data_IF_710781488608
#
_entry.id   IF_710781488608
#
_cell.length_a   1.000
_cell.length_b   1.000
_cell.length_c   1.000
_cell.angle_alpha   90.00
_cell.angle_beta   90.00
_cell.angle_gamma   90.00
#
_symmetry.space_group_name_H-M   'P 1'
#
loop_
_entity.id
_entity.type
_entity.pdbx_description
1 polymer ?
#
# COMPACT_ATOMS: atom_id res chain seq x y z
N UNK A 1 1.96 -5.84 1.60
CA UNK A 1 0.82 -5.77 0.68
C UNK A 1 1.72 -6.89 -0.56
N UNK A 2 1.03 -7.49 -1.34
CA UNK A 2 1.44 -8.14 -2.73
C UNK A 2 0.38 -8.10 -3.99
N UNK A 3 1.04 -6.98 -4.90
CA UNK A 3 0.19 -6.93 -6.01
C UNK A 3 0.79 -7.47 -7.04
N UNK A 4 0.28 -8.15 -8.25
CA UNK A 4 -0.05 -8.83 -9.20
C UNK A 4 0.42 -7.06 -10.26
N UNK A 5 1.16 -6.51 -11.00
CA UNK A 5 1.51 -6.09 -12.16
C UNK A 5 1.83 -5.96 -12.95
N UNK A 6 1.89 -5.31 -14.02
CA UNK A 6 1.70 -6.01 -15.72
C UNK A 6 3.19 -5.34 -15.74
N UNK A 7 4.11 -5.74 -16.78
CA UNK A 7 5.69 -5.03 -17.08
C UNK A 7 5.54 -3.80 -17.60
N UNK A 8 4.48 -3.06 -18.10
CA UNK A 8 3.94 -2.13 -18.97
C UNK A 8 3.74 -1.03 -17.75
N UNK A 9 3.68 -1.33 -16.87
CA UNK A 9 4.04 0.01 -15.44
C UNK A 9 4.57 -0.13 -14.71
N UNK A 10 5.39 1.02 -14.55
CA UNK A 10 6.44 1.01 -13.98
C UNK A 10 5.84 1.38 -11.85
N UNK A 11 6.78 0.68 -11.38
CA UNK A 11 6.59 0.31 -9.70
C UNK A 11 6.09 1.71 -8.88
N UNK A 12 7.39 2.84 -9.30
CA UNK A 12 6.38 3.94 -8.58
C UNK A 12 5.04 4.47 -8.87
N UNK A 13 5.03 4.32 -10.33
CA UNK A 13 3.00 4.56 -11.32
C UNK A 13 1.90 3.85 -10.35
N UNK A 14 2.38 2.64 -9.96
CA UNK A 14 1.78 2.00 -9.45
C UNK A 14 1.51 2.41 -7.89
N UNK A 15 2.68 2.50 -7.00
CA UNK A 15 2.21 3.18 -5.57
C UNK A 15 1.67 4.19 -6.14
N UNK A 16 2.34 5.12 -6.62
CA UNK A 16 1.33 6.34 -6.41
C UNK A 16 -0.24 6.29 -6.73
N UNK A 17 -0.57 5.43 -7.67
CA UNK A 17 -1.86 5.12 -8.08
C UNK A 17 -2.94 4.66 -6.55
N UNK A 18 -1.73 3.91 -5.90
CA UNK A 18 -2.87 3.19 -4.45
C UNK A 18 -3.11 4.17 -4.25
N UNK A 19 -1.74 4.86 -3.28
CA UNK A 19 -1.54 5.66 -2.19
C UNK A 19 -2.60 7.10 -2.36
N UNK A 20 -2.02 7.67 -3.52
CA UNK A 20 -2.98 8.82 -3.99
C UNK A 20 -4.52 8.57 -3.92
N UNK A 21 -4.79 7.34 -4.23
CA UNK A 21 -6.33 6.66 -4.57
C UNK A 21 -6.76 6.47 -2.98
N UNK A 22 -6.03 5.59 -2.55
CA UNK A 22 -6.97 5.77 -1.28
C UNK A 22 -6.49 6.77 -0.15
N UNK A 23 -5.61 7.58 -0.15
CA UNK A 23 -5.96 8.77 0.68
C UNK A 23 -6.79 9.83 0.56
N UNK A 24 -7.42 9.85 -0.97
CA UNK A 24 -8.82 10.94 -1.57
C UNK A 24 -9.68 9.81 -1.03
N UNK A 25 -10.19 8.64 -1.28
CA UNK A 25 -11.34 7.80 -0.52
C UNK A 25 -11.19 7.87 0.80
N UNK A 26 -10.08 7.87 1.87
CA UNK A 26 -9.90 7.73 3.24
C UNK A 26 -10.41 9.03 3.99
N UNK A 27 -10.23 9.99 2.95
CA UNK A 27 -9.94 11.51 3.51
C UNK A 27 -12.05 11.98 3.46
N UNK A 28 -11.72 11.59 2.58
CA UNK A 28 -13.59 11.90 1.90
C UNK A 28 -14.96 11.22 2.49
N UNK A 29 -14.13 9.61 3.20
CA UNK A 29 -14.90 8.63 4.52
C UNK A 29 -14.48 9.36 5.41
N UNK A 30 -13.50 9.96 6.00
CA UNK A 30 -13.15 9.98 7.70
C UNK A 30 -12.70 11.54 7.81
N UNK A 31 -13.74 12.24 7.67
CA UNK A 31 -12.73 14.13 7.49
C UNK A 31 -12.34 14.48 8.51
N UNK A 32 -12.63 14.04 9.82
CA UNK A 32 -11.96 14.17 11.18
C UNK A 32 -9.98 13.73 11.03
N UNK A 33 -10.01 12.99 9.91
CA UNK A 33 -8.70 12.59 10.40
C UNK A 33 -7.64 14.11 9.72
N UNK A 34 -8.26 14.86 9.49
CA UNK A 34 -7.73 16.21 9.04
C UNK A 34 -6.61 16.95 10.14
N UNK A 35 -7.26 16.70 11.39
CA UNK A 35 -7.07 17.33 12.58
C UNK A 35 -5.71 15.79 12.82
N UNK A 36 -5.48 15.16 12.66
CA UNK A 36 -4.20 13.99 12.72
C UNK A 36 -3.18 13.89 12.06
N UNK A 37 -3.67 14.87 10.52
CA UNK A 37 -2.52 14.54 9.35
C UNK A 37 -1.91 15.74 9.35
N UNK A 38 -0.18 15.71 9.45
CA UNK A 38 0.16 17.06 9.24
C UNK A 38 0.16 17.53 7.64
N UNK A 39 -0.90 18.60 7.08
CA UNK A 39 -0.76 19.16 6.36
C UNK A 39 -1.79 17.65 5.29
N UNK A 40 -0.86 18.38 3.91
CA UNK A 40 -1.86 17.64 2.94
C UNK A 40 -1.14 15.91 2.61
N UNK A 41 0.12 15.54 3.28
CA UNK A 41 0.28 14.22 3.57
C UNK A 41 -0.39 13.43 4.02
N UNK A 42 -1.11 12.29 3.49
CA UNK A 42 -1.41 11.09 4.31
C UNK A 42 -0.49 9.77 4.27
N UNK A 43 0.24 9.64 3.58
CA UNK A 43 1.06 8.90 3.46
C UNK A 43 2.64 8.87 4.00
N UNK A 44 3.26 8.46 4.19
CA UNK A 44 4.73 8.28 4.48
C UNK A 44 5.65 8.61 3.34
N UNK A 45 6.95 9.95 3.40
CA UNK A 45 6.93 10.19 1.71
C UNK A 45 7.70 8.61 0.96
N UNK A 46 8.15 7.56 1.65
CA UNK A 46 8.89 6.67 0.99
C UNK A 46 8.13 5.58 1.21
N UNK A 47 8.07 5.03 -0.31
CA UNK A 47 7.49 3.49 -0.51
C UNK A 47 8.40 2.34 -0.68
N UNK A 48 8.79 1.01 0.12
CA UNK A 48 9.48 -0.07 -0.47
C UNK A 48 8.79 -1.16 -0.98
N UNK A 49 9.67 -1.44 -2.22
CA UNK A 49 9.14 -2.48 -3.11
C UNK A 49 10.02 -3.50 -3.76
N UNK A 50 9.80 -4.71 -3.78
CA UNK A 50 10.54 -5.85 -4.37
C UNK A 50 9.78 -6.58 -4.70
N UNK A 51 10.46 -7.00 -5.70
CA UNK A 51 9.64 -8.24 -6.61
C UNK A 51 10.23 -10.11 -6.08
N UNK A 52 8.89 -10.44 -5.96
CA UNK A 52 8.83 -11.76 -5.57
C UNK A 52 8.47 -12.57 -6.87
N UNK A 53 9.66 -13.66 -6.46
CA UNK A 53 9.51 -14.12 -7.64
C UNK A 53 8.26 -15.56 -7.92
N UNK A 54 8.13 -16.25 -8.56
CA UNK A 54 7.44 -17.31 -8.48
C UNK A 54 7.38 -18.28 -7.61
N UNK A 55 8.66 -19.25 -7.18
CA UNK A 55 8.86 -19.84 -6.12
C UNK A 55 8.19 -19.53 -4.48
N UNK A 56 8.42 -18.00 -4.53
CA UNK A 56 8.35 -17.46 -3.18
C UNK A 56 6.73 -16.70 -2.80
N UNK A 57 6.16 -17.18 -3.95
CA UNK A 57 4.76 -16.34 -4.04
C UNK A 57 4.04 -16.99 -2.97
N UNK A 58 3.85 -18.43 -2.60
CA UNK A 58 3.21 -18.70 -1.43
C UNK A 58 3.48 -18.36 -0.13
N UNK A 59 4.89 -18.69 0.03
CA UNK A 59 5.35 -18.12 1.14
C UNK A 59 5.10 -16.62 1.65
N UNK A 60 5.23 -15.54 0.60
CA UNK A 60 5.17 -14.50 0.97
C UNK A 60 3.13 -14.17 1.50
N UNK A 61 2.63 -14.79 0.95
CA UNK A 61 1.21 -14.86 0.77
C UNK A 61 0.77 -15.05 2.11
N UNK A 62 1.19 -16.28 2.65
CA UNK A 62 0.82 -16.92 3.94
C UNK A 62 1.51 -15.86 4.95
N UNK A 63 2.59 -15.42 4.72
CA UNK A 63 3.38 -14.32 5.37
C UNK A 63 2.18 -13.11 5.78
N UNK A 64 2.07 -12.90 4.70
CA UNK A 64 1.12 -11.32 4.57
C UNK A 64 -0.13 -11.52 5.26
N UNK A 65 -0.75 -12.35 5.09
CA UNK A 65 -1.74 -12.93 6.10
C UNK A 65 -1.54 -13.18 7.42
N UNK A 66 -0.58 -13.62 7.82
CA UNK A 66 -0.42 -14.17 9.12
C UNK A 66 0.08 -12.51 10.13
N UNK A 67 0.99 -11.80 9.11
CA UNK A 67 1.37 -10.27 9.78
C UNK A 67 -0.22 -9.62 9.90
N UNK A 68 -1.35 -10.18 9.26
CA UNK A 68 -2.61 -8.57 9.23
C UNK A 68 -3.43 -9.67 10.55
N UNK A 69 -3.12 -10.56 11.00
CA UNK A 69 -3.50 -11.42 11.98
C UNK A 69 -3.13 -11.14 13.67
N UNK A 70 -1.48 -10.17 14.11
CA UNK A 70 -1.07 -10.54 14.33
C UNK A 70 -0.77 -8.79 14.99
N UNK A 71 -1.71 -7.92 14.17
CA UNK A 71 -1.40 -6.80 14.33
C UNK A 71 -3.06 -6.27 14.76
N UNK A 72 -4.09 -7.30 14.84
CA UNK A 72 -5.43 -7.09 15.52
C UNK A 72 -5.58 -7.57 16.51
#
# INVERSE_FOLDING_TARGET
MLVRLPPRYSVPKAVQLLEGGSSKVLRDQHPDLDIWLWGNSFWAEGCFAEIVGRVHESEMKEYIRKQSQHNA
#
